data_IF_279647804534
#
_entry.id   IF_279647804534
#
_cell.length_a   1.000
_cell.length_b   1.000
_cell.length_c   1.000
_cell.angle_alpha   90.00
_cell.angle_beta   90.00
_cell.angle_gamma   90.00
#
_symmetry.space_group_name_H-M   'P 1'
#
loop_
_entity.id
_entity.type
_entity.pdbx_description
1 polymer ?
#
# COMPACT_ATOMS: atom_id res chain seq x y z
N UNK A 1 15.80 -3.16 -6.60
CA UNK A 1 14.89 -2.73 -6.47
C UNK A 1 14.12 -1.67 -5.26
N UNK A 2 14.25 -0.31 -5.92
CA UNK A 2 14.06 0.57 -5.04
C UNK A 2 12.48 0.88 -4.38
N UNK A 3 11.98 1.27 -3.22
CA UNK A 3 10.80 1.65 -2.89
C UNK A 3 10.78 3.31 -2.95
N UNK A 4 9.89 3.46 -2.77
CA UNK A 4 9.25 5.01 -3.29
C UNK A 4 7.87 4.94 -2.47
N UNK A 5 7.58 6.26 -2.10
CA UNK A 5 6.03 6.57 -1.50
C UNK A 5 5.27 7.94 -1.96
N UNK A 6 3.94 7.82 -3.11
CA UNK A 6 3.71 8.74 -3.49
C UNK A 6 2.92 9.53 -2.39
N UNK A 7 2.94 11.16 -2.24
CA UNK A 7 2.41 11.69 -1.19
C UNK A 7 1.05 11.11 -0.87
N UNK A 8 0.00 11.00 -1.70
CA UNK A 8 -1.31 10.92 -0.89
C UNK A 8 -0.81 9.15 -0.34
N UNK A 9 0.00 8.30 -0.69
CA UNK A 9 0.65 7.14 0.30
C UNK A 9 1.21 7.27 1.97
N UNK A 10 2.00 8.88 1.95
CA UNK A 10 2.14 8.89 3.10
C UNK A 10 1.45 9.90 3.99
N UNK A 11 0.30 10.97 3.26
CA UNK A 11 -1.47 10.89 3.86
C UNK A 11 -1.68 9.82 4.11
N UNK A 12 -2.12 8.80 3.32
CA UNK A 12 -2.49 7.62 4.03
C UNK A 12 -2.22 7.09 5.00
N UNK A 13 -0.60 7.09 5.17
CA UNK A 13 0.19 6.78 6.76
C UNK A 13 0.05 7.04 7.76
N UNK A 14 -0.06 8.71 7.30
CA UNK A 14 -0.54 9.15 8.74
C UNK A 14 -1.69 9.27 9.62
N UNK A 15 -2.31 9.16 8.65
CA UNK A 15 -4.43 9.14 8.83
C UNK A 15 -4.20 7.50 9.89
N UNK A 16 -3.73 6.38 8.63
CA UNK A 16 -3.80 5.10 9.47
C UNK A 16 -3.13 5.40 10.92
N UNK A 17 -2.21 5.60 11.12
CA UNK A 17 -1.52 5.58 12.09
C UNK A 17 -2.64 6.27 13.23
N UNK A 18 -3.18 7.37 13.25
CA UNK A 18 -3.67 8.13 13.83
C UNK A 18 -5.39 7.17 14.17
N UNK A 19 -5.99 6.75 13.26
CA UNK A 19 -6.81 5.56 13.19
C UNK A 19 -6.65 4.56 14.30
N UNK A 20 -5.12 3.70 14.11
CA UNK A 20 -4.82 2.59 14.49
C UNK A 20 -4.61 2.72 16.48
N UNK A 21 -4.10 4.48 16.12
CA UNK A 21 -3.80 4.74 17.84
C UNK A 21 -5.12 5.14 18.59
N UNK A 22 -6.31 5.49 18.01
CA UNK A 22 -7.48 5.97 18.40
C UNK A 22 -8.29 4.59 18.73
N UNK A 23 -8.24 3.54 17.83
CA UNK A 23 -9.37 2.74 18.17
C UNK A 23 -8.18 1.10 19.01
N UNK A 24 -6.61 1.09 18.87
CA UNK A 24 -5.98 -0.03 19.50
C UNK A 24 -4.29 0.31 19.10
N UNK A 25 -4.09 1.53 20.46
CA UNK A 25 -3.08 1.35 20.42
C UNK A 25 -1.85 0.29 20.67
N UNK A 26 -2.25 -0.28 21.54
CA UNK A 26 -1.47 -1.28 21.61
C UNK A 26 -1.07 -2.35 20.51
N UNK A 27 -1.97 -2.33 19.53
CA UNK A 27 -1.48 -2.73 18.30
C UNK A 27 -0.93 -1.85 17.37
N UNK A 28 -1.31 -0.50 17.46
CA UNK A 28 -0.32 0.01 16.51
C UNK A 28 1.11 0.04 15.97
N UNK A 29 1.87 -0.52 17.05
CA UNK A 29 3.38 -0.96 16.56
C UNK A 29 3.22 -2.38 15.70
N UNK A 30 2.36 -2.99 16.41
CA UNK A 30 2.48 -4.55 15.65
C UNK A 30 2.02 -4.48 14.62
N UNK A 31 0.80 -3.72 13.36
CA UNK A 31 0.29 -2.87 12.95
C UNK A 31 1.56 -2.63 11.72
N UNK A 32 2.14 -1.88 12.13
CA UNK A 32 3.45 -0.98 11.97
C UNK A 32 4.67 -1.95 11.32
N UNK A 33 4.95 -2.81 12.00
CA UNK A 33 5.73 -3.81 11.53
C UNK A 33 5.68 -5.07 10.58
N UNK A 34 3.91 -5.24 10.58
CA UNK A 34 3.59 -6.34 9.78
C UNK A 34 3.07 -5.43 7.89
N UNK A 35 3.21 -4.29 8.46
CA UNK A 35 3.09 -3.49 7.28
C UNK A 35 4.46 -3.27 6.51
N UNK A 36 5.16 -3.15 7.40
CA UNK A 36 6.63 -3.08 6.92
C UNK A 36 7.25 -4.32 6.16
N UNK A 37 6.75 -5.29 6.90
CA UNK A 37 7.14 -7.02 6.47
C UNK A 37 6.33 -7.17 5.05
N UNK A 38 5.22 -6.90 5.11
CA UNK A 38 4.58 -6.98 3.91
C UNK A 38 4.97 -6.44 2.78
N UNK A 39 5.69 -4.74 3.13
CA UNK A 39 6.38 -4.00 1.92
C UNK A 39 7.75 -4.52 1.56
N UNK A 40 8.53 -5.06 2.45
CA UNK A 40 9.58 -5.59 2.26
C UNK A 40 9.50 -6.83 1.49
N UNK A 41 8.25 -7.69 1.44
CA UNK A 41 7.75 -9.04 0.79
C UNK A 41 7.49 -8.13 -0.66
N UNK A 42 7.09 -7.24 -1.16
CA UNK A 42 6.77 -6.56 -2.29
C UNK A 42 8.17 -6.14 -2.95
N UNK A 43 9.41 -6.24 -2.02
CA UNK A 43 10.23 -5.53 -2.71
C UNK A 43 11.26 -6.81 -3.52
N UNK A 44 10.91 -7.86 -2.81
CA UNK A 44 11.53 -9.18 -3.26
C UNK A 44 10.68 -9.94 -4.04
N UNK A 45 9.28 -9.31 -4.36
CA UNK A 45 8.45 -10.42 -5.52
C UNK A 45 7.13 -9.06 -5.58
N UNK A 46 7.60 -8.56 -6.28
CA UNK A 46 6.70 -6.96 -7.08
C UNK A 46 5.51 -7.35 -7.52
N UNK A 47 4.94 -8.68 -8.24
CA UNK A 47 4.01 -9.10 -8.46
C UNK A 47 3.11 -9.68 -8.02
N UNK A 48 3.41 -9.96 -6.21
CA UNK A 48 2.88 -10.39 -5.54
C UNK A 48 1.16 -9.80 -5.53
N UNK A 49 0.83 -8.64 -5.92
CA UNK A 49 -0.47 -8.09 -5.33
C UNK A 49 -1.21 -8.00 -6.96
N UNK A 50 -2.51 -8.52 -7.15
CA UNK A 50 -3.60 -8.30 -8.19
C UNK A 50 -3.52 -7.26 -9.08
N UNK A 51 -3.19 -7.51 -10.49
CA UNK A 51 -3.16 -6.44 -11.38
C UNK A 51 -5.09 -5.56 -11.11
N UNK A 52 -4.52 -4.12 -10.93
CA UNK A 52 -5.86 -3.52 -10.88
C UNK A 52 -6.26 -2.96 -12.59
N UNK A 53 -7.31 -3.43 -12.60
CA UNK A 53 -7.74 -2.91 -14.14
C UNK A 53 -8.35 -1.28 -13.92
N UNK A 54 -7.06 -0.48 -13.96
CA UNK A 54 -7.32 0.52 -14.44
C UNK A 54 -8.40 1.02 -15.00
N UNK A 55 -8.71 2.25 -15.32
CA UNK A 55 -9.47 3.04 -16.50
C UNK A 55 -8.92 2.81 -17.81
N UNK A 56 -9.77 2.47 -18.96
CA UNK A 56 -9.22 1.64 -20.04
C UNK A 56 -8.36 3.04 -20.79
N UNK A 57 -8.46 4.20 -20.75
CA UNK A 57 -7.84 5.21 -21.19
C UNK A 57 -6.50 5.74 -20.69
N UNK A 58 -6.07 4.95 -19.93
CA UNK A 58 -5.10 4.82 -18.86
C UNK A 58 -3.85 4.54 -19.43
N UNK A 59 -2.56 5.32 -20.17
CA UNK A 59 -2.12 4.83 -20.89
C UNK A 59 -0.65 4.75 -19.87
N UNK A 60 -0.31 3.53 -18.92
CA UNK A 60 0.38 3.33 -18.71
C UNK A 60 0.70 2.13 -18.73
N UNK A 61 2.01 1.76 -19.15
CA UNK A 61 2.52 0.77 -19.35
C UNK A 61 3.32 0.34 -18.09
N UNK A 62 2.95 0.77 -16.93
CA UNK A 62 3.29 0.49 -15.74
C UNK A 62 2.26 -0.70 -14.77
N UNK A 63 2.79 -1.38 -14.24
CA UNK A 63 1.62 -2.55 -13.99
C UNK A 63 1.86 -1.76 -12.24
N UNK A 64 0.41 -1.21 -11.82
CA UNK A 64 -0.63 -0.93 -10.95
C UNK A 64 -0.88 -2.50 -10.55
N UNK A 65 -0.82 -2.93 -9.15
CA UNK A 65 -1.61 -3.60 -8.31
C UNK A 65 -1.50 -3.16 -7.24
N UNK A 66 -2.83 -4.27 -6.38
CA UNK A 66 -3.33 -4.57 -5.28
C UNK A 66 -2.45 -5.47 -4.56
N UNK A 67 -2.20 -5.62 -3.23
CA UNK A 67 -2.09 -6.51 -2.62
C UNK A 67 -2.94 -6.08 -1.08
N UNK A 68 -3.24 -7.35 -0.64
CA UNK A 68 -3.49 -7.15 0.88
C UNK A 68 -3.03 -8.26 1.90
N UNK A 69 -2.72 -6.86 2.97
CA UNK A 69 -1.57 -7.17 3.86
C UNK A 69 -2.55 -7.33 5.30
N UNK A 70 -2.83 -8.25 5.69
CA UNK A 70 -3.60 -8.66 6.96
C UNK A 70 -4.96 -7.72 6.27
N UNK A 71 -5.32 -6.73 6.89
CA UNK A 71 -6.66 -6.16 6.97
C UNK A 71 -6.65 -4.67 6.10
N UNK A 72 -5.28 -4.49 5.57
CA UNK A 72 -4.63 -2.97 4.59
C UNK A 72 -4.49 -3.68 2.80
N UNK A 73 -5.43 -2.79 2.22
CA UNK A 73 -5.32 -2.91 0.99
C UNK A 73 -3.99 -1.50 0.81
N UNK A 74 -2.76 -2.43 0.02
CA UNK A 74 -1.89 -1.57 -0.53
C UNK A 74 -2.07 -1.13 -1.98
N UNK A 75 -2.13 -0.44 -2.41
CA UNK A 75 -1.93 0.03 -4.29
C UNK A 75 -0.97 0.30 -4.31
N UNK A 76 -0.20 0.01 -5.36
CA UNK A 76 1.32 0.25 -6.02
C UNK A 76 1.78 -0.52 -7.16
N UNK A 77 2.69 0.66 -8.15
CA UNK A 77 2.65 0.58 -9.24
C UNK A 77 4.43 0.02 -9.01
N UNK A 78 4.59 -0.89 -10.23
CA UNK A 78 6.06 -1.27 -10.67
C UNK A 78 6.34 -0.35 -11.80
N UNK A 79 7.68 0.62 -11.88
CA UNK A 79 8.26 1.22 -12.47
C UNK A 79 9.68 0.83 -12.43
N UNK A 80 10.06 1.08 -13.72
CA UNK A 80 11.71 0.65 -14.00
C UNK A 80 12.04 -0.15 -12.66
N UNK A 81 12.38 -0.04 -12.04
CA UNK A 81 13.36 -0.58 -11.09
C UNK A 81 12.98 -0.20 -9.57
N UNK A 82 11.36 0.11 -9.25
CA UNK A 82 10.80 0.74 -8.37
C UNK A 82 9.51 -0.19 -8.17
N UNK A 83 9.22 -0.39 -6.63
CA UNK A 83 8.21 -0.17 -6.41
C UNK A 83 7.36 1.06 -5.58
N UNK A 84 6.24 1.81 -6.25
CA UNK A 84 5.93 2.94 -5.67
C UNK A 84 4.79 2.77 -4.94
N UNK A 85 4.48 2.78 -4.02
CA UNK A 85 3.43 2.65 -2.92
C UNK A 85 2.90 4.08 -3.08
N UNK A 86 1.40 3.67 -4.12
CA UNK A 86 0.24 5.01 -4.96
C UNK A 86 -1.13 5.33 -3.05
N UNK A 87 -1.29 4.01 -2.62
CA UNK A 87 -2.59 4.67 -1.75
C UNK A 87 -1.93 3.23 -0.57
N UNK A 88 -3.07 3.81 0.69
CA UNK A 88 -2.84 2.43 2.08
C UNK A 88 -4.41 2.34 2.29
N UNK A 89 -5.20 1.61 2.31
CA UNK A 89 -5.88 1.92 3.02
C UNK A 89 -6.65 0.46 4.27
N UNK A 90 -7.26 0.88 4.86
CA UNK A 90 -7.52 -0.14 6.08
C UNK A 90 -8.98 -0.51 5.49
N UNK A 91 -9.40 -2.13 5.64
CA UNK A 91 -10.70 -2.80 5.20
C UNK A 91 -12.10 -1.84 5.55
N UNK A 92 -11.65 -1.00 6.87
CA UNK A 92 -12.28 -0.60 7.76
C UNK A 92 -13.00 1.03 7.42
N UNK A 93 -11.79 1.26 6.43
CA UNK A 93 -12.31 2.75 6.10
C UNK A 93 -13.11 2.85 5.00
N UNK A 94 -13.88 4.36 4.98
CA UNK A 94 -14.67 4.27 3.81
C UNK A 94 -13.53 4.68 2.58
N UNK A 95 -13.56 3.65 1.39
CA UNK A 95 -12.53 4.36 0.24
C UNK A 95 -14.00 4.85 -0.21
N UNK A 96 -13.18 6.32 -1.07
CA UNK A 96 -14.10 6.88 -1.91
C UNK A 96 -13.65 7.52 -3.49
#
# INVERSE_FOLDING_TARGET
MKLAFAREARNDLVRLRAFIAEHDPAAAERTARRLIQGIERLMRHPRLGKRVNAAPDQIAPEEIRDWLVTDYLIRYLIANDRVIVLRVWHGKEQRQ
#
